data_IF_208430621402
#
_entry.id   IF_208430621402
#
_cell.length_a   1.000
_cell.length_b   1.000
_cell.length_c   1.000
_cell.angle_alpha   90.00
_cell.angle_beta   90.00
_cell.angle_gamma   90.00
#
_symmetry.space_group_name_H-M   'P 1'
#
loop_
_entity.id
_entity.type
_entity.pdbx_description
1 polymer ?
#
# COMPACT_ATOMS: atom_id res chain seq x y z
N UNK A 1 -0.85 -0.72 16.30
CA UNK A 1 -0.09 -1.84 15.84
C UNK A 1 1.18 -2.26 16.44
N UNK A 2 1.68 -0.62 17.11
CA UNK A 2 3.41 -1.06 17.46
C UNK A 2 3.10 -2.23 18.29
N UNK A 3 1.63 -2.06 19.40
CA UNK A 3 1.46 -3.06 20.54
C UNK A 3 1.56 -4.61 19.92
N UNK A 4 1.47 -4.89 18.67
CA UNK A 4 1.48 -6.26 17.92
C UNK A 4 2.58 -5.81 17.23
N UNK A 5 3.58 -5.76 16.63
CA UNK A 5 4.84 -5.15 15.59
C UNK A 5 6.28 -5.25 16.69
N UNK A 6 5.79 -4.60 17.82
CA UNK A 6 6.78 -4.79 19.16
C UNK A 6 6.56 -5.80 20.09
N UNK A 7 5.83 -6.41 20.16
CA UNK A 7 5.53 -7.42 21.42
C UNK A 7 5.79 -8.63 21.16
N UNK A 8 6.39 -9.73 22.09
CA UNK A 8 7.05 -10.37 22.00
C UNK A 8 5.69 -11.78 21.47
N UNK A 9 6.14 -12.89 20.65
CA UNK A 9 5.50 -13.69 20.43
C UNK A 9 4.10 -14.24 21.43
N UNK A 10 4.98 -14.56 22.46
CA UNK A 10 4.35 -15.03 23.82
C UNK A 10 3.06 -14.17 24.39
N UNK A 11 3.35 -12.85 23.71
CA UNK A 11 2.47 -11.99 24.63
C UNK A 11 1.64 -11.12 24.47
N UNK A 12 1.16 -11.63 22.48
CA UNK A 12 0.82 -11.14 21.70
C UNK A 12 -0.64 -12.16 21.65
N UNK A 13 -1.72 -12.34 21.66
CA UNK A 13 -3.11 -12.91 21.30
C UNK A 13 -2.86 -13.60 19.93
N UNK A 14 -2.24 -14.92 19.79
CA UNK A 14 -2.60 -15.48 18.51
C UNK A 14 -3.28 -16.61 18.76
N UNK A 15 -3.41 -17.37 16.93
CA UNK A 15 -4.48 -18.30 16.77
C UNK A 15 -3.10 -19.33 15.59
N UNK A 16 -3.45 -20.48 16.33
CA UNK A 16 -2.51 -21.45 14.82
C UNK A 16 -3.43 -21.04 13.89
N UNK A 17 -2.96 -20.71 12.71
CA UNK A 17 -4.00 -20.74 11.42
C UNK A 17 -2.32 -21.43 10.45
N UNK A 18 -2.99 -22.61 10.01
CA UNK A 18 -2.10 -23.31 8.53
C UNK A 18 -2.01 -22.77 7.51
N UNK A 19 -1.38 -22.81 6.35
CA UNK A 19 -1.74 -22.26 5.16
C UNK A 19 -2.84 -22.79 4.39
N UNK A 20 -2.92 -24.47 4.60
CA UNK A 20 -3.97 -25.39 4.45
C UNK A 20 -5.36 -24.82 4.68
N UNK A 21 -5.21 -24.39 5.81
CA UNK A 21 -6.82 -23.67 6.43
C UNK A 21 -7.07 -22.01 6.12
N UNK A 22 -6.08 -21.73 5.04
CA UNK A 22 -6.57 -20.19 4.88
C UNK A 22 -7.90 -20.49 3.98
N UNK A 23 -7.84 -20.86 2.65
CA UNK A 23 -9.41 -20.91 1.75
C UNK A 23 -10.50 -21.33 2.46
N UNK A 24 -10.32 -22.09 3.72
CA UNK A 24 -11.86 -22.69 4.06
C UNK A 24 -12.05 -21.99 5.12
N UNK A 25 -11.17 -20.93 5.93
CA UNK A 25 -11.56 -19.38 6.54
C UNK A 25 -12.13 -18.37 5.82
N UNK A 26 -11.43 -18.08 4.36
CA UNK A 26 -11.63 -17.02 3.66
C UNK A 26 -12.85 -17.68 3.03
N UNK A 27 -13.20 -18.72 2.76
CA UNK A 27 -14.94 -18.92 2.16
C UNK A 27 -15.97 -18.52 3.42
N UNK A 28 -15.37 -19.24 4.80
CA UNK A 28 -16.60 -18.97 5.98
C UNK A 28 -17.07 -17.37 6.40
N UNK A 29 -15.94 -16.53 5.95
CA UNK A 29 -16.50 -15.20 5.99
C UNK A 29 -16.57 -13.92 4.35
N UNK A 30 -17.26 -15.44 3.70
CA UNK A 30 -17.28 -14.64 2.45
C UNK A 30 -15.95 -13.66 1.53
N UNK A 31 -14.80 -13.98 1.79
CA UNK A 31 -13.71 -13.03 1.96
C UNK A 31 -13.30 -13.47 0.48
N UNK A 32 -13.03 -12.58 -1.18
CA UNK A 32 -12.54 -12.66 -2.10
C UNK A 32 -11.17 -12.63 -1.81
N UNK A 33 -10.58 -12.42 -1.37
CA UNK A 33 -8.88 -11.94 -0.65
C UNK A 33 -8.43 -12.35 0.31
N UNK A 34 -6.89 -12.45 0.44
CA UNK A 34 -6.56 -12.89 2.22
C UNK A 34 -5.21 -11.19 1.66
N UNK A 35 -5.23 -10.96 2.83
CA UNK A 35 -4.09 -9.91 3.10
C UNK A 35 -3.10 -9.93 3.97
N UNK A 36 -1.83 -10.17 3.56
CA UNK A 36 -1.13 -9.95 4.27
C UNK A 36 -0.20 -8.72 5.17
N UNK A 37 -0.11 -9.14 6.61
CA UNK A 37 -0.05 -7.40 6.91
C UNK A 37 0.36 -7.61 8.58
N UNK A 38 0.29 -6.37 9.24
CA UNK A 38 0.45 -5.67 10.77
C UNK A 38 1.78 -6.14 11.12
N UNK A 39 2.14 -7.60 11.53
CA UNK A 39 3.40 -7.67 10.83
C UNK A 39 4.33 -7.59 9.82
N UNK A 40 5.59 -7.96 9.40
CA UNK A 40 5.92 -8.15 8.35
C UNK A 40 6.05 -9.12 7.54
N UNK A 41 5.36 -9.20 6.57
CA UNK A 41 5.16 -10.88 5.74
C UNK A 41 6.89 -11.24 5.25
N UNK A 42 7.46 -10.21 5.17
CA UNK A 42 8.90 -10.55 4.58
C UNK A 42 9.62 -10.99 5.55
N UNK A 43 9.34 -11.16 6.98
CA UNK A 43 9.83 -11.87 8.14
C UNK A 43 8.95 -13.33 8.21
N UNK A 44 8.06 -13.56 8.20
CA UNK A 44 7.43 -15.18 8.02
C UNK A 44 7.22 -15.34 6.44
N UNK A 45 8.30 -15.53 5.75
CA UNK A 45 8.32 -15.43 4.19
C UNK A 45 7.45 -17.17 4.17
N UNK A 46 8.44 -18.01 4.21
CA UNK A 46 7.67 -19.38 4.29
C UNK A 46 6.34 -19.72 4.46
N UNK A 47 5.53 -18.79 5.72
CA UNK A 47 4.27 -18.74 5.69
C UNK A 47 3.69 -18.26 4.85
N UNK A 48 3.77 -17.24 4.37
CA UNK A 48 3.10 -15.82 3.64
C UNK A 48 3.25 -16.81 2.13
N UNK A 49 4.43 -17.06 1.84
CA UNK A 49 4.61 -17.87 0.43
C UNK A 49 3.35 -18.83 0.45
N UNK A 50 3.30 -20.20 0.95
CA UNK A 50 2.46 -21.13 1.09
C UNK A 50 0.92 -21.08 1.95
N UNK A 51 1.12 -20.24 2.43
CA UNK A 51 -0.28 -19.27 2.40
C UNK A 51 -1.06 -18.61 1.03
N UNK A 52 -0.03 -17.94 -0.02
CA UNK A 52 -0.52 -17.13 -1.23
C UNK A 52 -0.43 -18.61 -2.15
N UNK A 53 0.19 -19.44 -2.05
CA UNK A 53 -0.03 -20.76 -3.06
C UNK A 53 -1.35 -21.46 -3.09
N UNK A 54 -1.65 -21.17 -1.69
CA UNK A 54 -3.02 -22.04 -1.42
C UNK A 54 -4.87 -21.25 -1.39
N UNK A 55 -4.17 -19.63 -1.07
CA UNK A 55 -5.20 -19.04 -1.25
C UNK A 55 -5.34 -19.10 -3.01
N UNK A 56 -4.46 -19.32 -3.72
CA UNK A 56 -4.56 -19.08 -5.07
C UNK A 56 -5.18 -20.17 -5.88
N UNK A 57 -4.72 -21.35 -5.28
CA UNK A 57 -5.07 -22.94 -6.18
C UNK A 57 -6.55 -22.36 -5.57
N UNK A 58 -6.86 -22.57 -4.96
CA UNK A 58 -8.53 -22.14 -4.09
C UNK A 58 -9.14 -20.58 -5.19
N UNK A 59 -8.89 -20.42 -6.17
CA UNK A 59 -9.46 -18.60 -6.73
C UNK A 59 -9.27 -17.40 -5.95
N UNK A 60 -8.82 -17.49 -4.61
CA UNK A 60 -8.20 -16.36 -4.22
C UNK A 60 -7.66 -14.95 -4.73
N UNK A 61 -7.73 -13.66 -4.13
CA UNK A 61 -6.69 -13.05 -4.64
C UNK A 61 -5.89 -12.78 -3.69
N UNK A 62 -4.39 -12.58 -3.57
CA UNK A 62 -3.32 -12.56 -2.90
C UNK A 62 -2.90 -10.83 -2.42
N UNK A 63 -3.12 -10.21 -1.28
CA UNK A 63 -2.62 -8.85 -1.33
C UNK A 63 -1.50 -8.58 -0.46
N UNK A 64 -0.31 -7.77 -0.66
CA UNK A 64 0.83 -7.96 0.61
C UNK A 64 0.58 -6.21 1.02
N UNK A 65 0.73 -6.64 2.49
CA UNK A 65 0.75 -4.54 3.00
C UNK A 65 2.52 -5.22 3.40
N UNK A 66 3.39 -4.23 3.22
CA UNK A 66 5.05 -4.42 3.61
C UNK A 66 5.73 -3.61 3.36
N UNK A 67 6.55 -3.72 3.83
CA UNK A 67 8.05 -2.43 3.89
C UNK A 67 8.77 -2.91 2.61
N UNK A 68 8.76 -4.20 2.11
CA UNK A 68 9.22 -4.56 0.98
C UNK A 68 10.74 -4.40 1.01
N UNK A 69 11.36 -4.94 2.29
CA UNK A 69 12.98 -5.36 2.23
C UNK A 69 13.11 -6.14 2.09
N UNK A 70 13.38 -7.06 1.12
CA UNK A 70 13.71 -8.33 0.35
C UNK A 70 14.83 -8.49 -0.52
N UNK A 71 15.52 -9.91 -0.53
CA UNK A 71 16.15 -10.23 -1.89
C UNK A 71 15.45 -10.22 -2.73
N UNK A 72 15.91 -9.59 -4.19
CA UNK A 72 15.18 -10.01 -5.26
C UNK A 72 14.35 -11.60 -6.00
N UNK A 73 15.54 -12.70 -5.47
CA UNK A 73 15.19 -13.92 -5.72
C UNK A 73 13.81 -14.21 -5.21
N UNK A 74 13.73 -14.53 -3.72
CA UNK A 74 12.62 -14.80 -2.77
C UNK A 74 11.58 -13.60 -3.66
N UNK A 75 11.19 -12.77 -3.58
CA UNK A 75 10.56 -11.54 -4.22
C UNK A 75 9.97 -12.17 -5.38
N UNK A 76 10.77 -12.56 -6.13
CA UNK A 76 10.35 -12.80 -7.75
C UNK A 76 9.66 -14.29 -7.28
N UNK A 77 10.30 -15.18 -6.59
CA UNK A 77 9.04 -16.37 -6.07
C UNK A 77 7.91 -16.04 -5.94
N UNK A 78 7.79 -14.69 -4.68
CA UNK A 78 6.81 -14.50 -4.04
C UNK A 78 5.79 -13.86 -4.96
N UNK A 79 5.93 -13.08 -5.76
CA UNK A 79 4.90 -12.37 -6.64
C UNK A 79 4.33 -13.40 -8.14
N UNK A 80 4.52 -14.29 -8.24
CA UNK A 80 4.23 -15.43 -8.96
C UNK A 80 2.38 -15.65 -8.28
N UNK A 81 2.27 -15.72 -6.84
CA UNK A 81 1.27 -16.02 -6.36
C UNK A 81 0.25 -14.82 -5.39
N UNK A 82 1.22 -13.04 -5.59
CA UNK A 82 0.71 -12.03 -5.37
C UNK A 82 0.24 -11.67 -6.40
N UNK A 83 -0.99 -11.11 -6.23
CA UNK A 83 -2.17 -10.04 -7.26
C UNK A 83 -2.01 -8.71 -7.21
N UNK A 84 -1.55 -8.17 -5.87
CA UNK A 84 -1.40 -6.66 -5.33
C UNK A 84 -0.49 -6.60 -4.58
N UNK A 85 0.30 -5.15 -4.45
CA UNK A 85 1.11 -5.42 -2.96
C UNK A 85 0.96 -2.97 -2.78
N UNK A 86 0.99 -3.40 -1.51
CA UNK A 86 0.51 -1.61 -1.16
C UNK A 86 2.12 -1.75 -0.20
N UNK A 87 3.41 -1.17 -1.08
CA UNK A 87 4.40 -1.18 -0.17
C UNK A 87 4.59 0.63 0.52
N UNK A 88 5.30 0.05 1.96
CA UNK A 88 5.63 1.56 2.27
C UNK A 88 7.18 1.93 1.76
N UNK A 89 7.44 3.08 1.22
CA UNK A 89 8.40 3.68 1.15
C UNK A 89 8.60 5.36 2.00
N UNK A 90 8.92 5.00 2.79
CA UNK A 90 8.89 5.93 4.27
C UNK A 90 9.88 7.49 3.93
N UNK A 91 11.21 7.51 2.82
CA UNK A 91 11.54 8.72 2.66
C UNK A 91 12.38 8.06 1.42
N UNK A 92 12.34 9.38 -0.15
CA UNK A 92 13.86 8.63 -0.73
C UNK A 92 15.17 9.41 -0.45
N UNK A 93 15.20 8.34 0.66
CA UNK A 93 16.73 9.15 1.45
C UNK A 93 17.32 7.91 2.16
N UNK A 94 18.41 7.52 1.43
CA UNK A 94 18.95 6.77 2.38
C UNK A 94 19.48 6.72 4.18
N UNK A 95 19.80 7.98 4.16
CA UNK A 95 19.95 8.38 5.46
C UNK A 95 18.61 8.31 6.61
N UNK A 96 17.68 8.50 5.76
CA UNK A 96 17.10 8.33 6.91
C UNK A 96 16.03 7.01 6.70
N UNK A 97 16.61 5.88 6.14
CA UNK A 97 16.60 4.63 6.28
C UNK A 97 17.17 3.63 7.55
N UNK A 98 18.80 4.71 7.49
CA UNK A 98 19.74 4.12 8.21
C UNK A 98 19.53 4.42 9.56
N UNK A 99 19.25 5.87 9.60
CA UNK A 99 18.82 6.11 11.33
C UNK A 99 17.57 6.26 11.99
N UNK A 100 16.53 5.83 10.95
CA UNK A 100 15.53 5.71 11.53
C UNK A 100 14.70 4.37 11.31
N UNK A 101 15.13 3.82 10.08
CA UNK A 101 14.14 2.52 10.03
C UNK A 101 15.32 0.97 10.77
N UNK A 102 16.66 1.57 10.60
CA UNK A 102 17.67 0.51 11.00
C UNK A 102 17.87 0.15 9.38
N UNK A 103 17.46 0.36 8.53
CA UNK A 103 17.47 -0.08 6.62
C UNK A 103 18.13 0.32 6.59
N UNK A 104 17.97 -0.05 4.61
CA UNK A 104 18.84 0.80 3.65
C UNK A 104 17.78 1.07 2.47
N UNK A 105 17.75 2.16 1.99
CA UNK A 105 16.63 2.46 0.84
C UNK A 105 16.93 1.47 -0.36
N UNK A 106 17.73 1.27 -0.62
CA UNK A 106 17.81 0.45 -2.62
C UNK A 106 17.22 -1.08 -2.38
N UNK A 107 16.85 -1.88 -1.37
CA UNK A 107 16.06 -2.69 -1.40
C UNK A 107 14.76 -3.10 -1.72
N UNK A 108 14.18 -1.45 -1.07
CA UNK A 108 12.61 -1.21 -1.20
C UNK A 108 12.64 -0.72 -2.46
N UNK A 109 13.34 0.03 -3.03
CA UNK A 109 13.16 0.66 -4.08
C UNK A 109 13.01 -0.56 -5.25
N UNK A 110 13.80 -1.53 -5.56
CA UNK A 110 14.24 -2.89 -6.26
C UNK A 110 12.95 -3.61 -5.84
N UNK A 111 12.38 -3.72 -4.43
CA UNK A 111 11.10 -4.52 -4.40
C UNK A 111 10.05 -3.40 -5.50
N UNK A 112 9.65 -2.21 -5.17
CA UNK A 112 8.97 -1.82 -5.96
C UNK A 112 8.85 -2.33 -7.64
N UNK A 113 9.96 -1.95 -8.09
CA UNK A 113 10.12 -2.26 -9.30
C UNK A 113 9.62 -3.33 -9.78
N UNK A 114 10.74 -4.53 -9.27
CA UNK A 114 10.55 -5.80 -9.62
C UNK A 114 9.05 -6.15 -9.60
N UNK A 115 8.01 -6.10 -8.67
CA UNK A 115 6.84 -6.27 -8.02
C UNK A 115 6.21 -5.63 -9.59
N UNK A 116 6.10 -4.61 -9.91
CA UNK A 116 5.27 -4.10 -11.05
C UNK A 116 5.72 -4.84 -11.88
N UNK A 117 7.11 -4.56 -12.36
CA UNK A 117 7.77 -5.40 -13.43
C UNK A 117 6.74 -7.23 -13.82
N UNK A 118 6.40 -7.96 -12.53
CA UNK A 118 6.07 -8.88 -12.79
C UNK A 118 4.92 -8.96 -12.72
N UNK A 119 3.85 -7.75 -13.24
CA UNK A 119 2.58 -8.10 -12.93
C UNK A 119 1.67 -7.73 -11.99
N UNK A 120 2.46 -7.65 -11.15
CA UNK A 120 1.50 -7.24 -9.33
C UNK A 120 0.78 -5.61 -9.50
N UNK A 121 -0.20 -5.96 -9.33
CA UNK A 121 -0.87 -4.31 -8.64
C UNK A 121 0.05 -4.01 -7.94
N UNK A 122 0.78 -2.54 -7.74
CA UNK A 122 1.79 -1.69 -6.98
C UNK A 122 1.08 -0.71 -6.86
N UNK A 123 0.84 -0.19 -5.42
CA UNK A 123 0.58 0.93 -4.79
C UNK A 123 1.44 1.42 -3.58
N UNK A 124 1.86 2.50 -3.55
CA UNK A 124 2.91 3.07 -2.61
C UNK A 124 2.04 3.90 -0.99
N UNK A 125 2.72 3.60 -0.28
CA UNK A 125 2.21 4.61 1.04
C UNK A 125 3.83 5.21 1.59
N UNK A 126 3.44 6.43 1.76
CA UNK A 126 3.92 7.27 2.58
C UNK A 126 3.51 7.81 4.19
N UNK A 127 4.22 7.60 4.73
CA UNK A 127 3.72 7.78 6.24
C UNK A 127 4.33 9.30 6.54
N UNK A 128 3.73 10.43 6.30
CA UNK A 128 4.47 11.60 6.53
C UNK A 128 4.56 12.27 7.73
N UNK A 129 5.63 11.92 8.37
CA UNK A 129 6.68 12.58 10.01
C UNK A 129 7.52 14.43 10.25
N UNK A 130 6.22 14.83 10.89
CA UNK A 130 6.95 16.16 10.24
C UNK A 130 8.36 16.44 10.92
N UNK A 131 8.90 17.13 9.84
CA UNK A 131 10.43 17.76 10.08
C UNK A 131 11.46 16.21 9.58
N UNK A 132 10.78 15.30 9.59
CA UNK A 132 11.72 14.10 8.57
C UNK A 132 11.64 13.70 7.24
N UNK A 133 10.42 13.78 6.85
CA UNK A 133 10.29 13.83 5.42
C UNK A 133 9.08 14.34 4.79
N UNK A 134 8.95 15.39 5.21
CA UNK A 134 7.32 16.44 5.04
C UNK A 134 8.01 17.25 4.21
N UNK A 135 8.78 17.84 4.06
CA UNK A 135 9.63 19.27 2.97
C UNK A 135 9.05 18.94 1.82
N UNK A 136 8.51 20.17 1.17
CA UNK A 136 8.30 19.93 -0.16
C UNK A 136 9.05 19.08 -1.01
N UNK A 137 10.49 19.47 -1.28
CA UNK A 137 11.43 18.67 -1.90
C UNK A 137 11.76 17.20 -2.15
N UNK A 138 11.19 16.82 -0.16
CA UNK A 138 11.25 15.33 -0.69
C UNK A 138 9.99 14.82 -1.14
N UNK A 139 8.90 15.37 -0.85
CA UNK A 139 7.79 14.80 -1.40
C UNK A 139 7.39 15.39 -3.00
N UNK A 140 8.30 16.13 -3.59
CA UNK A 140 8.55 16.15 -4.88
C UNK A 140 9.48 15.18 -5.60
N UNK A 141 10.13 14.76 -5.18
CA UNK A 141 11.54 14.03 -5.71
C UNK A 141 10.61 12.27 -5.05
N UNK A 142 9.95 12.00 -3.90
CA UNK A 142 9.05 10.83 -3.89
C UNK A 142 8.16 10.72 -5.29
N UNK A 143 7.20 11.72 -5.49
CA UNK A 143 6.04 11.62 -6.46
C UNK A 143 6.87 11.23 -8.18
N UNK A 144 7.94 12.72 -8.16
CA UNK A 144 8.51 12.39 -9.48
C UNK A 144 9.31 11.05 -9.58
N UNK A 145 9.90 10.15 -8.60
CA UNK A 145 10.80 9.21 -8.88
C UNK A 145 9.53 7.87 -8.76
N UNK A 146 8.34 7.89 -8.20
CA UNK A 146 7.28 6.98 -8.61
C UNK A 146 6.85 7.24 -10.33
N UNK A 147 6.33 8.28 -10.05
CA UNK A 147 6.05 8.61 -11.79
C UNK A 147 7.10 8.02 -13.00
N UNK A 148 8.31 8.31 -12.41
CA UNK A 148 9.64 7.68 -13.45
C UNK A 148 9.37 6.37 -13.44
N UNK A 149 9.39 5.80 -12.85
CA UNK A 149 9.78 4.28 -12.23
C UNK A 149 8.83 3.36 -12.72
N UNK A 150 7.73 4.01 -11.68
CA UNK A 150 6.31 3.00 -11.43
C UNK A 150 5.39 3.61 -12.74
N UNK A 151 4.89 4.60 -12.98
CA UNK A 151 4.40 5.22 -14.09
C UNK A 151 3.18 5.84 -13.27
N UNK A 152 2.34 7.35 -14.04
CA UNK A 152 1.61 8.40 -13.53
C UNK A 152 0.15 7.68 -12.61
N UNK A 153 -0.15 6.18 -13.50
CA UNK A 153 -1.01 5.77 -12.84
C UNK A 153 -1.03 4.86 -11.68
N UNK A 154 0.24 4.86 -10.99
CA UNK A 154 0.34 3.77 -9.08
C UNK A 154 -0.08 4.67 -8.54
N UNK A 155 -1.41 4.27 -7.56
CA UNK A 155 -1.31 5.13 -6.63
C UNK A 155 -0.14 5.16 -5.46
N UNK A 156 -0.56 6.30 -4.82
CA UNK A 156 0.33 6.98 -3.78
C UNK A 156 -0.61 7.46 -2.26
N UNK A 157 -0.58 6.61 -1.23
CA UNK A 157 -0.95 7.19 0.04
C UNK A 157 -0.14 7.59 0.93
N UNK A 158 -0.66 9.15 1.33
CA UNK A 158 0.46 9.49 2.50
C UNK A 158 -0.53 9.34 3.38
N UNK A 159 -0.12 8.84 4.29
CA UNK A 159 -0.70 8.58 5.72
C UNK A 159 -0.39 9.43 6.75
N UNK A 160 -0.79 10.13 7.95
CA UNK A 160 -0.94 10.60 8.84
C UNK A 160 0.02 9.84 9.97
N UNK A 161 1.15 10.38 10.41
CA UNK A 161 1.83 10.43 11.41
C UNK A 161 1.01 10.28 12.64
N UNK A 162 1.01 9.54 13.82
CA UNK A 162 0.80 9.92 15.39
C UNK A 162 1.81 9.28 16.09
N UNK A 163 2.14 10.19 17.13
CA UNK A 163 3.51 9.92 18.38
C UNK A 163 3.17 8.89 19.10
N UNK A 164 3.11 7.55 18.47
CA UNK A 164 3.15 6.49 19.40
C UNK A 164 4.60 5.62 19.63
N UNK A 165 4.59 4.56 20.51
CA UNK A 165 5.60 4.08 21.55
C UNK A 165 7.22 4.68 21.29
N UNK A 166 8.02 5.05 20.69
CA UNK A 166 9.22 6.07 20.70
C UNK A 166 9.67 7.27 20.38
N UNK A 167 8.57 7.53 19.16
CA UNK A 167 9.11 8.68 18.50
C UNK A 167 7.78 9.56 19.25
N UNK A 168 7.63 10.09 20.66
CA UNK A 168 6.88 10.95 21.12
C UNK A 168 6.77 12.49 21.37
N UNK A 169 7.92 13.03 20.52
CA UNK A 169 8.59 13.74 20.68
C UNK A 169 8.27 14.88 19.15
N UNK A 170 7.44 14.35 18.57
CA UNK A 170 7.26 15.05 17.20
C UNK A 170 5.45 15.45 17.99
N UNK A 171 4.95 16.17 16.81
CA UNK A 171 3.47 16.08 16.97
C UNK A 171 2.95 15.60 15.87
N UNK A 172 1.55 14.84 15.79
CA UNK A 172 0.65 14.29 14.64
C UNK A 172 0.79 15.09 13.63
N UNK A 173 0.93 14.39 12.41
CA UNK A 173 1.35 15.25 11.21
C UNK A 173 -0.30 16.28 10.85
N UNK A 174 0.04 17.76 10.88
CA UNK A 174 -1.15 18.44 10.68
C UNK A 174 -1.93 18.06 8.79
N UNK A 175 -2.62 17.67 9.13
CA UNK A 175 -3.68 17.87 8.05
C UNK A 175 -3.34 18.55 6.68
N UNK A 176 -2.95 19.91 6.82
CA UNK A 176 -2.66 20.91 5.73
C UNK A 176 -1.62 20.05 5.11
N UNK A 177 -0.51 19.51 6.05
CA UNK A 177 1.00 18.46 5.41
C UNK A 177 0.53 17.51 4.52
N UNK A 178 -0.64 17.16 4.74
CA UNK A 178 -0.90 15.85 3.79
C UNK A 178 -1.63 16.66 2.32
N UNK A 179 -2.52 17.61 3.07
CA UNK A 179 -3.48 18.35 1.93
C UNK A 179 -2.20 18.73 0.69
N UNK A 180 -1.55 19.47 1.45
CA UNK A 180 -0.24 19.70 0.23
C UNK A 180 0.61 18.69 -0.18
N UNK A 181 1.24 17.40 0.85
CA UNK A 181 1.02 16.66 -0.25
C UNK A 181 0.97 15.69 -1.34
N UNK A 182 -0.24 15.60 -1.19
CA UNK A 182 -1.62 15.43 -2.20
C UNK A 182 -1.52 16.49 -3.34
N UNK A 183 -1.68 17.32 -3.18
CA UNK A 183 -0.97 18.78 -4.28
C UNK A 183 -0.12 18.90 -5.56
N UNK A 184 1.30 18.18 -4.37
CA UNK A 184 2.33 18.13 -4.86
C UNK A 184 2.32 17.01 -6.01
N UNK A 185 1.64 15.97 -5.30
CA UNK A 185 1.93 14.58 -5.99
C UNK A 185 1.50 15.15 -7.16
N UNK A 186 0.37 14.99 -7.40
CA UNK A 186 -0.93 15.59 -8.04
C UNK A 186 -0.25 16.55 -9.28
N UNK A 187 0.19 17.69 -9.30
CA UNK A 187 1.23 18.56 -9.85
C UNK A 187 2.38 17.84 -10.00
N UNK A 188 3.32 17.18 -9.76
CA UNK A 188 4.10 15.92 -10.12
C UNK A 188 3.84 14.99 -11.44
N UNK A 189 2.29 14.90 -11.11
CA UNK A 189 1.92 14.32 -12.92
C UNK A 189 0.79 12.99 -12.17
N UNK A 190 1.05 12.40 -10.63
CA UNK A 190 0.11 11.28 -10.19
C UNK A 190 -1.38 11.53 -10.47
N UNK A 191 -1.94 10.29 -11.15
CA UNK A 191 -3.72 10.58 -11.13
C UNK A 191 -4.36 10.43 -9.56
N UNK A 192 -3.40 8.88 -8.86
CA UNK A 192 -4.19 8.50 -7.97
C UNK A 192 -3.42 9.01 -6.52
N UNK A 193 -3.96 10.09 -6.08
CA UNK A 193 -3.02 10.07 -4.65
C UNK A 193 -4.19 10.19 -3.50
N UNK A 194 -4.45 9.79 -2.18
CA UNK A 194 -4.66 9.11 -1.66
C UNK A 194 -4.66 10.05 0.04
N UNK A 195 -5.28 10.12 0.82
CA UNK A 195 -4.67 10.85 2.26
C UNK A 195 -5.45 9.87 3.16
N UNK A 196 -4.77 9.55 3.93
CA UNK A 196 -4.84 8.15 4.77
C UNK A 196 -4.98 8.33 6.35
N UNK A 197 -5.55 7.53 7.29
CA UNK A 197 -5.19 7.95 8.59
C UNK A 197 -5.69 9.04 9.32
N UNK A 198 -6.27 9.81 8.55
CA UNK A 198 -7.52 10.84 8.58
C UNK A 198 -8.62 10.96 8.41
N UNK A 199 -9.78 11.36 8.98
CA UNK A 199 -11.09 11.90 8.64
C UNK A 199 -10.35 13.24 7.74
N UNK A 200 -11.16 13.26 6.65
CA UNK A 200 -11.10 14.27 5.51
C UNK A 200 -11.78 14.22 4.06
N UNK A 201 -12.58 14.66 4.26
CA UNK A 201 -13.47 15.20 2.71
C UNK A 201 -12.51 14.75 1.10
N UNK A 202 -12.86 13.89 0.74
CA UNK A 202 -12.43 12.83 -1.08
C UNK A 202 -11.18 12.70 -0.92
N UNK A 203 -10.60 12.27 0.42
CA UNK A 203 -9.19 12.21 0.26
C UNK A 203 -8.90 10.85 0.22
N UNK A 204 -10.26 9.76 0.47
CA UNK A 204 -10.00 8.60 -0.21
C UNK A 204 -10.99 8.25 -1.55
N UNK A 205 -11.68 9.36 -1.89
CA UNK A 205 -12.01 9.35 -3.37
C UNK A 205 -11.12 8.86 -4.90
N UNK A 206 -11.51 8.01 -5.31
CA UNK A 206 -11.33 7.92 -6.82
C UNK A 206 -11.76 8.81 -7.49
N UNK A 207 -11.09 9.87 -8.22
CA UNK A 207 -11.46 10.47 -9.72
C UNK A 207 -10.50 10.05 -10.55
N UNK A 208 -11.73 10.00 -12.24
CA UNK A 208 -11.40 10.02 -13.46
C UNK A 208 -9.79 10.14 -13.81
N UNK A 209 -8.98 10.24 -14.32
CA UNK A 209 -7.73 11.12 -14.53
C UNK A 209 -8.16 11.73 -16.30
N UNK A 210 -8.83 11.00 -16.86
CA UNK A 210 -9.10 11.56 -18.14
C UNK A 210 -10.56 12.68 -18.21
N UNK A 211 -11.28 12.38 -17.41
CA UNK A 211 -12.62 13.53 -17.53
C UNK A 211 -12.96 13.93 -15.81
N UNK A 212 -12.26 13.44 -14.83
CA UNK A 212 -12.15 14.26 -13.59
C UNK A 212 -13.74 13.92 -12.73
N UNK A 213 -14.33 13.59 -13.19
CA UNK A 213 -15.52 12.56 -12.58
C UNK A 213 -15.06 11.54 -11.26
N UNK A 214 -15.46 12.04 -9.89
CA UNK A 214 -15.68 10.52 -8.86
C UNK A 214 -16.44 9.52 -9.95
N UNK A 215 -15.59 8.15 -9.49
CA UNK A 215 -15.84 7.15 -9.55
C UNK A 215 -15.68 6.21 -8.64
N UNK A 216 -15.46 6.44 -7.61
CA UNK A 216 -15.49 5.89 -6.18
C UNK A 216 -15.22 6.55 -5.34
N UNK A 217 -16.23 6.47 -4.51
CA UNK A 217 -17.14 7.28 -2.73
C UNK A 217 -16.42 6.57 -2.31
N UNK A 218 -15.87 6.91 -1.08
CA UNK A 218 -15.53 6.17 0.04
C UNK A 218 -15.75 7.36 1.57
N UNK A 219 -15.97 6.44 2.43
CA UNK A 219 -16.20 7.12 3.99
C UNK A 219 -15.22 6.15 4.73
N UNK A 220 -14.35 6.31 5.57
CA UNK A 220 -13.15 5.27 5.79
C UNK A 220 -13.06 4.10 5.13
N UNK A 221 -13.48 2.81 5.43
CA UNK A 221 -13.60 1.85 4.63
C UNK A 221 -14.41 1.43 3.73
N UNK A 222 -15.39 2.25 3.79
CA UNK A 222 -17.03 1.71 3.52
C UNK A 222 -16.71 2.73 1.71
N UNK A 223 -16.64 1.54 0.66
CA UNK A 223 -17.59 1.84 -0.58
C UNK A 223 -18.60 2.43 -0.64
N UNK A 224 -18.79 3.92 -0.18
CA UNK A 224 -20.58 4.36 -0.84
C UNK A 224 -20.99 4.29 -2.16
N UNK A 225 -19.91 4.37 -3.43
CA UNK A 225 -20.25 3.96 -4.62
C UNK A 225 -19.02 3.67 -5.52
N UNK A 226 -19.31 2.59 -6.44
CA UNK A 226 -18.32 2.51 -7.80
C UNK A 226 -18.69 2.38 -8.44
N UNK A 227 -18.73 3.25 -9.83
CA UNK A 227 -19.02 3.71 -10.96
C UNK A 227 -18.00 2.68 -11.92
N UNK A 228 -16.88 1.96 -11.28
CA UNK A 228 -15.92 1.94 -12.54
C UNK A 228 -16.46 0.63 -13.40
N UNK A 229 -16.42 0.36 -14.43
CA UNK A 229 -17.11 -0.93 -15.46
C UNK A 229 -15.97 -1.25 -16.20
N UNK A 230 -15.46 -2.58 -15.61
CA UNK A 230 -14.67 -3.58 -16.27
C UNK A 230 -13.27 -2.78 -16.32
N UNK A 231 -12.67 -2.32 -15.19
CA UNK A 231 -11.70 -1.36 -15.25
C UNK A 231 -11.72 -0.05 -15.61
N UNK A 232 -12.69 0.80 -16.60
CA UNK A 232 -12.88 2.21 -17.11
C UNK A 232 -13.59 2.91 -16.77
N UNK A 233 -13.42 4.07 -16.71
CA UNK A 233 -14.55 5.19 -16.71
C UNK A 233 -16.27 4.90 -17.45
N UNK A 234 -17.12 5.02 -16.61
CA UNK A 234 -18.38 4.47 -17.77
C UNK A 234 -18.29 6.11 -18.60
N UNK A 235 -17.98 7.04 -18.26
CA UNK A 235 -18.31 8.52 -18.66
C UNK A 235 -17.12 8.91 -20.12
N UNK A 236 -16.15 8.15 -20.04
CA UNK A 236 -14.54 8.78 -21.11
C UNK A 236 -13.86 7.44 -21.24
N UNK A 237 -14.27 6.34 -20.75
CA UNK A 237 -13.40 5.57 -20.99
C UNK A 237 -12.26 4.88 -21.01
N UNK A 238 -11.67 6.03 -20.49
CA UNK A 238 -10.30 5.92 -19.28
C UNK A 238 -10.37 4.61 -18.48
N UNK A 239 -9.02 3.99 -19.36
CA UNK A 239 -8.34 2.93 -18.04
C UNK A 239 -8.26 3.48 -16.37
N UNK A 240 -9.00 2.78 -15.64
CA UNK A 240 -8.42 2.79 -14.24
C UNK A 240 -7.56 1.80 -13.54
N UNK A 241 -6.56 2.43 -12.93
CA UNK A 241 -5.50 1.44 -12.31
C UNK A 241 -6.44 0.30 -11.25
N UNK A 242 -5.52 -0.91 -11.07
CA UNK A 242 -5.90 -1.83 -10.26
C UNK A 242 -6.93 -2.97 -10.78
N UNK A 243 -6.81 -3.48 -10.01
CA UNK A 243 -7.66 -4.96 -10.25
C UNK A 243 -9.20 -5.11 -9.97
N UNK A 244 -10.00 -5.04 -11.15
CA UNK A 244 -11.21 -4.79 -11.00
C UNK A 244 -12.21 -5.97 -11.43
N UNK A 245 -12.74 -6.36 -10.79
CA UNK A 245 -13.96 -7.89 -11.38
C UNK A 245 -14.34 -7.38 -12.43
N UNK A 246 -14.07 -8.25 -13.90
CA UNK A 246 -15.21 -8.64 -14.74
C UNK A 246 -16.47 -9.07 -13.99
N UNK A 247 -17.32 -8.08 -13.74
CA UNK A 247 -18.57 -8.46 -13.07
C UNK A 247 -19.39 -10.15 -12.68
N UNK A 248 -19.93 -10.38 -11.68
CA UNK A 248 -20.57 -11.41 -11.11
C UNK A 248 -21.60 -11.95 -12.15
#
# INVERSE_FOLDING_TARGET
NWEISQANPEETPAVELLPDQIPALAKTYDCRSVAYTYTEPMVFYEYALDSCIRAKEAGLKNALVTAGYINEKPLRRLCRYVDAANIDLKALSDRFYRDICRATLKPVLNTLVVCKAMGVEVEVTNLIIPTLNDSDEMLRALSRWIVRNLGRETPLHFSRFFPHYQMRNLPPTPAETLDRAKQIAESEGLHFVYIGNITRPKAGDTFCPGCGRRLVHRSGYLVLENRIRQGKCPDCKTSIYGLWEPKP
#
